data_IF_799236035655
#
_entry.id   IF_799236035655
#
_cell.length_a   1.000
_cell.length_b   1.000
_cell.length_c   1.000
_cell.angle_alpha   90.00
_cell.angle_beta   90.00
_cell.angle_gamma   90.00
#
_symmetry.space_group_name_H-M   'P 1'
#
loop_
_entity.id
_entity.type
_entity.pdbx_description
1 polymer ?
#
# COMPACT_ATOMS: atom_id res chain seq x y z
N UNK A 1 34.31 22.42 28.00
CA UNK A 1 32.74 22.53 27.96
C UNK A 1 31.89 20.98 26.66
N UNK A 2 30.95 20.92 28.63
CA UNK A 2 29.97 19.48 28.52
C UNK A 2 29.35 19.69 27.01
N UNK A 3 29.09 18.45 26.68
CA UNK A 3 27.96 18.64 24.80
C UNK A 3 26.87 18.34 25.16
N UNK A 4 26.00 19.11 25.01
CA UNK A 4 24.43 18.58 25.22
C UNK A 4 24.52 17.36 24.65
N UNK A 5 22.98 16.61 25.46
CA UNK A 5 22.76 15.69 24.66
C UNK A 5 21.72 15.90 22.98
N UNK A 6 21.61 15.27 22.48
CA UNK A 6 20.93 15.22 21.27
C UNK A 6 20.06 13.90 20.94
N UNK A 7 19.08 13.81 20.51
CA UNK A 7 18.69 12.60 19.31
C UNK A 7 19.59 12.13 18.46
N UNK A 8 19.80 11.21 18.26
CA UNK A 8 20.41 10.62 16.96
C UNK A 8 19.93 11.11 15.64
N UNK A 9 20.33 11.04 14.81
CA UNK A 9 19.76 11.77 13.42
C UNK A 9 19.36 10.38 12.44
N UNK A 10 17.87 10.81 12.41
CA UNK A 10 17.15 9.30 11.64
C UNK A 10 16.97 8.24 12.28
N UNK A 11 15.99 7.64 12.22
CA UNK A 11 15.66 6.21 12.37
C UNK A 11 16.35 4.98 11.59
N UNK A 12 16.78 3.99 12.84
CA UNK A 12 17.65 2.88 12.09
C UNK A 12 16.57 1.82 11.76
N UNK A 13 15.29 1.80 12.14
CA UNK A 13 14.67 0.62 12.10
C UNK A 13 13.33 0.62 10.72
N UNK A 14 14.31 1.55 9.39
CA UNK A 14 14.30 1.16 8.33
C UNK A 14 15.10 1.04 7.38
N UNK A 15 15.90 0.54 8.04
CA UNK A 15 17.46 -0.41 6.90
C UNK A 15 17.84 -1.33 6.60
N UNK A 16 18.36 -1.75 6.14
CA UNK A 16 19.26 -0.97 4.98
C UNK A 16 18.66 -0.30 4.44
N UNK A 17 18.84 0.96 3.91
CA UNK A 17 18.23 1.81 3.35
C UNK A 17 18.94 1.52 1.57
N UNK A 18 18.49 0.48 0.97
CA UNK A 18 18.65 0.07 -0.45
C UNK A 18 17.04 0.20 -0.67
N UNK A 19 17.36 -0.22 -2.51
CA UNK A 19 15.95 0.31 -3.52
C UNK A 19 15.26 -1.20 -3.09
N UNK A 20 14.40 -0.83 -3.27
CA UNK A 20 13.42 -1.84 -3.04
C UNK A 20 13.39 -3.19 -4.08
N UNK A 21 13.18 -4.02 -3.54
CA UNK A 21 13.68 -5.59 -4.57
C UNK A 21 12.42 -5.45 -5.98
N UNK A 22 11.29 -4.81 -5.07
CA UNK A 22 9.91 -5.15 -6.02
C UNK A 22 9.34 -3.82 -5.65
N UNK A 23 8.49 -3.36 -7.06
CA UNK A 23 7.66 -2.23 -7.50
C UNK A 23 6.61 -2.60 -6.49
N UNK A 24 6.38 -3.62 -6.86
CA UNK A 24 4.54 -4.17 -6.00
C UNK A 24 4.96 -4.29 -4.66
N UNK A 25 4.39 -3.39 -3.45
CA UNK A 25 4.80 -3.72 -1.89
C UNK A 25 4.17 -5.07 -1.41
N UNK A 26 4.90 -5.31 -0.67
CA UNK A 26 4.55 -6.76 -0.09
C UNK A 26 4.11 -6.42 1.66
N UNK A 27 2.95 -7.03 1.77
CA UNK A 27 2.30 -6.61 2.83
C UNK A 27 3.24 -7.86 3.62
N UNK A 28 3.31 -7.81 5.09
CA UNK A 28 3.82 -8.93 6.12
C UNK A 28 3.39 -9.06 7.48
N UNK A 29 2.12 -7.95 7.03
CA UNK A 29 1.23 -8.94 8.40
C UNK A 29 -0.28 -8.41 8.00
N UNK A 30 -1.11 -9.33 8.58
CA UNK A 30 -2.75 -9.25 8.18
C UNK A 30 -3.52 -8.97 9.29
N UNK A 31 -4.77 -7.82 9.26
CA UNK A 31 -5.32 -7.87 10.40
C UNK A 31 -6.30 -9.53 10.63
N UNK A 32 -6.34 -9.03 12.06
CA UNK A 32 -7.07 -10.70 12.55
C UNK A 32 -8.21 -11.16 11.92
N UNK A 33 -8.50 -12.05 12.63
CA UNK A 33 -9.43 -12.72 11.99
C UNK A 33 -11.15 -12.20 12.68
N UNK A 34 -11.61 -11.20 12.46
CA UNK A 34 -12.70 -10.63 12.47
C UNK A 34 -13.76 -10.56 12.05
N UNK A 35 -15.24 -10.70 11.32
CA UNK A 35 -16.36 -10.96 10.88
C UNK A 35 -16.90 -12.25 9.90
N UNK A 36 -17.46 -11.97 8.22
CA UNK A 36 -17.22 -12.84 7.85
C UNK A 36 -16.11 -13.04 6.81
N UNK A 37 -16.13 -13.96 6.22
CA UNK A 37 -14.58 -14.25 5.38
C UNK A 37 -14.98 -12.76 3.76
N UNK A 38 -13.71 -12.52 3.83
CA UNK A 38 -13.79 -11.25 3.06
C UNK A 38 -12.03 -11.25 2.80
N UNK A 39 -12.51 -10.71 1.78
CA UNK A 39 -10.15 -10.14 1.09
C UNK A 39 -9.69 -9.17 2.06
N UNK A 40 -9.00 -9.16 2.86
CA UNK A 40 -8.00 -8.26 3.37
C UNK A 40 -6.97 -7.13 2.78
N UNK A 41 -7.23 -7.20 1.60
CA UNK A 41 -6.54 -6.03 0.85
C UNK A 41 -7.37 -6.13 -0.32
N UNK A 42 -6.59 -4.84 -0.98
CA UNK A 42 -6.65 -4.21 -2.71
C UNK A 42 -5.82 -3.22 -2.82
N UNK A 43 -5.50 -2.58 -4.68
CA UNK A 43 -4.61 -1.97 -4.97
C UNK A 43 -4.92 -1.32 -5.79
N UNK A 44 -4.49 0.01 -5.88
CA UNK A 44 -4.64 1.11 -6.83
C UNK A 44 -3.76 1.78 -7.30
N UNK A 45 -3.65 3.09 -8.27
CA UNK A 45 -2.78 3.52 -9.15
C UNK A 45 -3.22 5.14 -8.29
N UNK A 46 -1.96 5.68 -7.92
CA UNK A 46 -1.79 7.43 -7.24
C UNK A 46 -1.78 7.74 -8.46
N UNK A 47 -3.00 8.51 -8.24
CA UNK A 47 -3.46 10.02 -9.07
C UNK A 47 -2.77 11.34 -8.95
N UNK A 48 -3.08 11.82 -7.99
CA UNK A 48 -2.81 13.11 -7.35
C UNK A 48 -3.17 13.48 -5.80
N UNK A 49 -2.89 14.90 -6.24
CA UNK A 49 -3.99 15.16 -4.17
C UNK A 49 -4.80 16.62 -4.70
N UNK A 50 -6.42 16.76 -3.84
CA UNK A 50 -6.72 17.67 -4.08
C UNK A 50 -7.01 18.07 -2.55
N UNK A 51 -8.17 18.76 -2.23
CA UNK A 51 -9.25 18.75 -1.24
C UNK A 51 -10.37 18.87 -0.98
N UNK A 52 -10.98 18.54 -0.14
CA UNK A 52 -12.75 18.28 -0.09
C UNK A 52 -12.51 19.39 1.58
N UNK A 53 -13.76 19.70 1.01
CA UNK A 53 -15.00 19.70 2.36
C UNK A 53 -15.62 19.09 2.87
N UNK A 54 -15.21 18.74 3.91
CA UNK A 54 -16.05 17.87 5.00
C UNK A 54 -16.56 18.01 6.33
N UNK A 55 -17.86 17.68 6.83
CA UNK A 55 -18.18 18.05 8.25
C UNK A 55 -17.28 17.26 9.15
N UNK A 56 -16.91 17.78 10.04
CA UNK A 56 -15.92 17.41 11.01
C UNK A 56 -17.08 16.02 12.11
N UNK A 57 -16.57 15.48 12.08
CA UNK A 57 -17.62 14.16 12.87
C UNK A 57 -17.05 13.21 13.90
N UNK A 58 -15.92 13.92 14.60
CA UNK A 58 -15.17 13.20 15.25
C UNK A 58 -16.22 14.07 17.04
N UNK A 59 -16.69 13.03 17.56
CA UNK A 59 -17.67 13.57 18.93
C UNK A 59 -17.02 13.92 20.22
N UNK A 60 -15.65 14.15 20.09
CA UNK A 60 -14.73 14.24 21.02
C UNK A 60 -13.95 16.06 20.09
N UNK A 61 -14.30 16.27 19.35
CA UNK A 61 -13.62 17.55 18.86
C UNK A 61 -14.84 18.68 19.24
N UNK A 62 -14.34 19.81 19.76
CA UNK A 62 -14.99 21.07 19.65
C UNK A 62 -15.75 21.48 18.31
N UNK A 63 -15.31 20.94 17.55
CA UNK A 63 -15.65 21.39 15.83
C UNK A 63 -16.74 20.20 15.45
N UNK A 64 -17.05 19.21 16.45
CA UNK A 64 -18.31 18.40 16.12
C UNK A 64 -19.36 19.15 14.78
N UNK A 65 -19.63 18.92 14.17
CA UNK A 65 -20.77 19.38 12.88
C UNK A 65 -20.52 20.70 12.19
N UNK A 66 -19.03 20.99 12.06
CA UNK A 66 -18.55 22.34 11.36
C UNK A 66 -17.98 21.90 10.26
N UNK A 67 -17.50 22.66 9.13
CA UNK A 67 -16.71 22.28 8.34
C UNK A 67 -15.37 22.48 8.29
N UNK A 68 -14.70 21.16 7.67
CA UNK A 68 -12.71 21.33 7.35
C UNK A 68 -12.33 21.17 6.08
N UNK A 69 -11.63 21.49 5.93
CA UNK A 69 -10.78 21.39 5.04
C UNK A 69 -9.76 20.26 5.28
N UNK A 70 -9.75 19.21 4.26
CA UNK A 70 -8.81 18.06 4.15
C UNK A 70 -8.50 17.79 2.84
N UNK A 71 -6.93 18.04 3.11
CA UNK A 71 -5.97 17.11 2.18
C UNK A 71 -6.43 15.96 2.17
N UNK A 72 -6.39 15.32 0.68
CA UNK A 72 -6.79 14.12 0.24
C UNK A 72 -5.74 13.70 -1.00
N UNK A 73 -5.46 12.74 -1.13
CA UNK A 73 -4.73 11.77 -2.18
C UNK A 73 -5.79 10.94 -3.23
N UNK A 74 -5.89 11.14 -4.38
CA UNK A 74 -6.64 10.35 -5.11
C UNK A 74 -6.00 9.39 -5.78
N UNK A 75 -6.68 7.96 -6.02
CA UNK A 75 -5.86 6.68 -5.94
C UNK A 75 -7.33 6.40 -7.05
N UNK A 76 -6.75 5.89 -8.36
CA UNK A 76 -7.72 5.29 -8.96
C UNK A 76 -7.49 3.88 -9.05
N UNK A 77 -8.88 3.48 -8.38
CA UNK A 77 -9.32 1.70 -7.92
C UNK A 77 -10.08 1.05 -9.00
N UNK A 78 -9.50 0.54 -10.24
CA UNK A 78 -10.00 0.20 -11.20
C UNK A 78 -10.21 -1.74 -10.37
N UNK A 79 -11.28 -2.45 -11.05
CA UNK A 79 -11.51 -3.89 -10.82
C UNK A 79 -10.37 -4.43 -10.19
N UNK A 80 -10.13 -5.48 -9.27
CA UNK A 80 -9.14 -6.05 -9.64
C UNK A 80 -9.84 -7.74 -9.61
N UNK A 81 -8.61 -8.63 -10.47
CA UNK A 81 -9.22 -10.24 -10.24
C UNK A 81 -8.26 -10.80 -9.39
N UNK A 82 -8.74 -11.71 -8.65
CA UNK A 82 -8.58 -13.26 -7.87
C UNK A 82 -8.46 -14.44 -8.69
N UNK A 83 -7.08 -14.52 -9.23
CA UNK A 83 -7.03 -15.74 -10.11
C UNK A 83 -6.76 -17.00 -9.75
N UNK A 84 -6.34 -16.74 -8.47
CA UNK A 84 -5.79 -18.51 -7.78
C UNK A 84 -5.96 -18.04 -6.26
N UNK A 85 -6.09 -19.09 -5.58
CA UNK A 85 -6.82 -19.62 -4.10
C UNK A 85 -5.42 -20.26 -3.86
N UNK A 86 -4.20 -19.70 -2.93
CA UNK A 86 -3.21 -20.72 -2.03
C UNK A 86 -3.63 -21.04 -0.91
N UNK A 87 -3.27 -22.21 -0.33
CA UNK A 87 -3.31 -22.29 1.08
C UNK A 87 -1.81 -22.67 1.73
N UNK A 88 -1.95 -22.82 2.47
CA UNK A 88 -0.42 -22.55 3.22
C UNK A 88 -0.37 -23.70 4.71
N UNK A 89 0.35 -24.29 5.09
CA UNK A 89 0.75 -25.27 6.33
C UNK A 89 1.41 -24.59 7.45
N UNK A 90 1.35 -24.15 8.71
CA UNK A 90 2.32 -23.92 9.46
C UNK A 90 3.27 -25.13 9.52
N UNK A 91 4.60 -24.74 9.26
CA UNK A 91 5.44 -26.36 9.57
C UNK A 91 6.53 -25.09 10.78
N UNK A 92 7.26 -26.25 11.50
CA UNK A 92 8.22 -26.10 12.42
C UNK A 92 8.97 -24.98 11.48
N UNK A 93 9.40 -24.40 10.48
CA UNK A 93 10.33 -23.87 9.59
C UNK A 93 9.65 -22.42 9.54
N UNK A 94 8.24 -22.52 9.78
CA UNK A 94 7.15 -21.63 9.35
C UNK A 94 5.51 -21.54 7.98
N UNK A 95 5.55 -21.18 7.60
CA UNK A 95 4.44 -20.65 6.67
C UNK A 95 4.99 -21.41 4.66
N UNK A 96 4.64 -22.66 5.01
CA UNK A 96 4.65 -23.00 3.47
C UNK A 96 3.20 -23.18 2.53
N UNK A 97 3.48 -22.84 1.40
CA UNK A 97 2.51 -22.94 0.11
C UNK A 97 2.25 -24.79 0.04
N UNK A 98 0.99 -25.19 0.28
CA UNK A 98 0.88 -26.73 -0.13
C UNK A 98 -0.07 -27.07 -1.12
N UNK A 99 -1.47 -26.17 -1.83
CA UNK A 99 -1.77 -26.42 -2.93
C UNK A 99 -2.29 -25.18 -3.29
N UNK A 100 -2.34 -25.13 -4.58
CA UNK A 100 -2.84 -23.46 -5.87
C UNK A 100 -3.93 -23.95 -6.55
N UNK A 101 -4.97 -23.49 -6.39
CA UNK A 101 -6.32 -23.88 -6.98
C UNK A 101 -6.76 -22.30 -8.02
N UNK A 102 -6.32 -22.52 -9.28
CA UNK A 102 -6.27 -21.37 -10.19
C UNK A 102 -7.32 -21.57 -11.15
N UNK A 103 -7.45 -20.29 -11.38
CA UNK A 103 -9.16 -20.25 -12.14
C UNK A 103 -8.71 -20.46 -13.48
N UNK A 104 -10.21 -20.59 -14.08
CA UNK A 104 -10.54 -21.49 -15.66
C UNK A 104 -10.23 -20.00 -16.63
N UNK A 105 -10.70 -18.99 -16.59
CA UNK A 105 -10.79 -17.86 -17.67
C UNK A 105 -9.38 -16.86 -16.84
N UNK A 106 -9.08 -16.31 -17.57
CA UNK A 106 -7.97 -15.14 -17.56
C UNK A 106 -8.22 -13.48 -18.27
N UNK A 107 -7.88 -12.69 -17.34
CA UNK A 107 -7.69 -11.53 -18.14
C UNK A 107 -6.94 -11.44 -19.41
N UNK A 108 -6.77 -10.81 -20.65
CA UNK A 108 -6.48 -10.80 -21.70
C UNK A 108 -4.82 -10.52 -21.54
N UNK A 109 -4.69 -9.58 -20.60
CA UNK A 109 -3.25 -9.02 -20.55
C UNK A 109 -2.31 -9.61 -19.54
N UNK A 110 -3.08 -11.21 -18.72
CA UNK A 110 -2.76 -11.41 -17.48
C UNK A 110 -0.83 -12.25 -18.35
N UNK A 111 -1.03 -12.56 -19.76
CA UNK A 111 0.31 -13.21 -19.85
C UNK A 111 1.30 -12.87 -19.96
N UNK A 112 1.08 -11.15 -19.85
CA UNK A 112 2.54 -10.22 -19.85
C UNK A 112 2.94 -10.61 -18.48
N UNK A 113 2.57 -10.74 -17.23
CA UNK A 113 3.06 -10.94 -15.45
C UNK A 113 3.72 -12.34 -15.93
N UNK A 114 2.49 -13.47 -16.06
CA UNK A 114 2.67 -14.78 -15.84
C UNK A 114 2.78 -15.62 -16.77
N UNK A 115 3.54 -17.13 -17.16
CA UNK A 115 2.52 -18.29 -17.80
C UNK A 115 1.48 -18.83 -17.18
N UNK A 116 0.23 -18.53 -18.02
CA UNK A 116 -0.77 -19.05 -17.83
C UNK A 116 -1.14 -20.78 -17.56
N UNK A 117 -1.45 -21.24 -16.64
CA UNK A 117 -2.00 -22.54 -17.04
C UNK A 117 -2.78 -22.82 -18.19
N UNK A 118 -2.34 -24.23 -18.54
CA UNK A 118 -2.89 -24.67 -19.92
C UNK A 118 -4.39 -25.30 -19.76
N UNK A 119 -3.86 -26.15 -18.52
CA UNK A 119 -5.25 -27.51 -18.54
C UNK A 119 -6.15 -26.76 -17.60
N UNK A 120 -7.17 -26.67 -17.59
CA UNK A 120 -8.39 -26.26 -16.47
C UNK A 120 -8.19 -27.57 -15.44
N UNK A 121 -7.96 -27.25 -13.89
CA UNK A 121 -7.45 -28.17 -13.56
C UNK A 121 -8.37 -27.99 -11.99
N UNK A 122 -9.59 -26.63 -12.13
CA UNK A 122 -10.08 -25.89 -11.03
C UNK A 122 -10.62 -27.31 -10.03
N UNK A 123 -11.89 -27.99 -10.38
CA UNK A 123 -12.26 -28.70 -9.71
C UNK A 123 -11.78 -29.60 -8.98
N UNK A 124 -10.38 -30.88 -10.10
CA UNK A 124 -9.33 -31.54 -9.08
C UNK A 124 -8.57 -31.13 -7.91
N UNK A 125 -8.32 -29.50 -8.20
CA UNK A 125 -7.59 -28.88 -7.06
C UNK A 125 -8.21 -28.47 -6.11
N UNK A 126 -9.34 -27.82 -5.77
CA UNK A 126 -10.32 -27.16 -5.21
C UNK A 126 -10.77 -28.89 -4.53
N UNK A 127 -11.28 -29.68 -5.32
CA UNK A 127 -11.51 -31.00 -3.87
C UNK A 127 -10.41 -31.44 -3.02
N UNK A 128 -8.82 -31.30 -3.55
CA UNK A 128 -7.48 -31.90 -3.15
C UNK A 128 -7.37 -30.68 -1.95
N UNK A 129 -7.73 -29.08 -2.32
CA UNK A 129 -7.67 -28.51 -1.38
C UNK A 129 -8.72 -28.71 -0.12
N UNK A 130 -9.94 -28.77 -0.73
CA UNK A 130 -10.94 -29.46 0.93
C UNK A 130 -10.93 -30.39 1.52
N UNK A 131 -9.87 -31.42 0.60
CA UNK A 131 -9.33 -32.56 1.15
C UNK A 131 -8.13 -31.90 2.47
N UNK A 132 -7.33 -31.57 2.22
CA UNK A 132 -6.27 -30.70 2.97
C UNK A 132 -6.89 -29.87 4.05
N UNK A 133 -8.18 -29.40 4.11
CA UNK A 133 -8.52 -28.72 4.91
C UNK A 133 -9.38 -30.04 6.11
N UNK A 134 -9.94 -30.50 5.70
CA UNK A 134 -10.44 -31.61 6.73
C UNK A 134 -9.18 -32.59 7.28
N UNK A 135 -8.25 -32.59 6.68
CA UNK A 135 -7.29 -33.66 7.28
C UNK A 135 -6.15 -32.27 8.25
N UNK A 136 -6.92 -31.30 8.32
CA UNK A 136 -6.48 -30.23 9.42
C UNK A 136 -4.80 -29.38 8.87
N UNK A 137 -4.13 -29.44 7.66
CA UNK A 137 -3.17 -29.32 6.89
C UNK A 137 -3.08 -27.74 7.24
N UNK A 138 -4.23 -27.76 6.49
CA UNK A 138 -4.42 -25.93 6.02
C UNK A 138 -4.24 -25.03 7.20
N UNK A 139 -3.54 -23.63 7.69
CA UNK A 139 -3.67 -22.94 8.31
C UNK A 139 -3.87 -21.48 8.26
N UNK A 140 -3.70 -20.71 6.64
CA UNK A 140 -3.79 -20.08 5.99
C UNK A 140 -4.31 -20.10 4.49
N UNK A 141 -5.42 -18.81 4.39
CA UNK A 141 -5.75 -18.92 2.81
C UNK A 141 -5.52 -17.55 2.69
N UNK A 142 -4.90 -17.84 1.22
CA UNK A 142 -4.95 -16.16 -0.04
C UNK A 142 -4.97 -16.30 -0.76
N UNK A 143 -5.38 -15.30 -1.73
CA UNK A 143 -6.00 -15.18 -3.09
C UNK A 143 -4.60 -14.54 -3.90
N UNK A 144 -3.88 -14.85 -5.05
CA UNK A 144 -3.46 -14.49 -5.83
C UNK A 144 -4.39 -13.47 -6.83
N UNK A 145 -3.91 -11.91 -6.85
CA UNK A 145 -4.69 -10.86 -7.30
C UNK A 145 -3.88 -10.54 -8.05
N UNK A 146 -4.46 -9.85 -8.96
CA UNK A 146 -3.37 -8.78 -9.91
C UNK A 146 -4.54 -7.85 -10.45
N UNK A 147 -4.01 -6.76 -11.04
CA UNK A 147 -4.50 -5.44 -11.11
C UNK A 147 -5.11 -5.30 -12.70
N UNK A 148 -5.63 -4.49 -13.19
CA UNK A 148 -5.79 -4.75 -14.75
C UNK A 148 -5.38 -2.81 -15.31
N UNK A 149 -4.31 -2.88 -15.60
CA UNK A 149 -3.78 -1.71 -16.01
C UNK A 149 -4.38 -0.89 -17.50
N UNK A 150 -4.50 -1.69 -17.87
CA UNK A 150 -5.08 -1.64 -19.44
C UNK A 150 -6.25 -1.38 -19.21
N UNK A 151 -6.98 -1.10 -18.71
CA UNK A 151 -8.34 -0.23 -17.91
C UNK A 151 -7.84 1.43 -17.85
N UNK A 152 -7.11 1.70 -17.48
CA UNK A 152 -6.67 3.06 -16.80
C UNK A 152 -5.95 3.73 -18.15
N UNK A 153 -6.14 4.82 -18.52
CA UNK A 153 -5.64 6.19 -19.23
C UNK A 153 -4.58 6.33 -19.27
N UNK A 154 -4.07 6.75 -17.71
CA UNK A 154 -3.54 7.59 -17.18
C UNK A 154 -2.38 6.52 -16.61
N UNK A 155 -2.13 5.39 -17.00
CA UNK A 155 -1.08 4.59 -16.43
C UNK A 155 -0.50 3.81 -17.51
N UNK A 156 0.85 4.01 -18.68
CA UNK A 156 0.77 3.57 -19.35
C UNK A 156 1.42 2.10 -19.78
N UNK A 157 1.55 1.60 -18.28
CA UNK A 157 1.77 -0.39 -18.18
C UNK A 157 0.43 -0.88 -18.72
N UNK A 158 0.38 -1.82 -19.11
CA UNK A 158 -0.56 -2.67 -19.64
C UNK A 158 -0.26 -4.66 -18.75
N UNK A 159 1.13 -4.86 -18.65
CA UNK A 159 1.36 -5.80 -17.60
C UNK A 159 1.09 -5.24 -16.50
N UNK A 160 0.29 -6.40 -15.71
CA UNK A 160 -0.59 -6.21 -14.60
C UNK A 160 0.79 -6.85 -13.49
N UNK A 161 0.20 -5.84 -12.42
CA UNK A 161 1.13 -6.07 -10.95
C UNK A 161 0.26 -7.35 -10.52
N UNK A 162 1.06 -8.47 -10.02
CA UNK A 162 0.50 -9.75 -9.30
C UNK A 162 1.22 -8.97 -7.65
N UNK A 163 -0.05 -10.11 -6.79
CA UNK A 163 0.14 -9.83 -5.62
C UNK A 163 -0.44 -10.81 -5.08
N UNK A 164 -0.36 -11.19 -3.78
CA UNK A 164 -0.95 -12.27 -2.45
C UNK A 164 -1.48 -11.13 -1.37
N UNK A 165 -2.89 -11.31 -1.30
CA UNK A 165 -3.89 -10.74 -0.20
C UNK A 165 -4.66 -12.27 0.06
N UNK A 166 -4.75 -12.03 1.59
CA UNK A 166 -4.97 -13.29 2.45
C UNK A 166 -6.42 -12.52 2.65
N UNK A 167 -7.11 -14.25 3.03
CA UNK A 167 -8.73 -13.97 3.10
C UNK A 167 -8.76 -14.12 4.81
N UNK A 168 -9.34 -13.11 5.19
CA UNK A 168 -9.99 -13.44 6.80
C UNK A 168 -10.71 -13.38 7.39
N UNK A 169 -11.47 -13.66 8.59
CA UNK A 169 -12.78 -13.53 8.98
C UNK A 169 -13.27 -15.32 8.85
N UNK A 170 -13.99 -15.78 9.51
CA UNK A 170 -15.49 -16.42 9.50
C UNK A 170 -14.42 -17.59 9.75
N UNK A 171 -14.67 -19.40 9.88
CA UNK A 171 -13.74 -20.59 10.12
C UNK A 171 -12.95 -20.28 8.63
N UNK A 172 -11.87 -21.13 8.78
CA UNK A 172 -10.86 -21.53 7.92
C UNK A 172 -11.54 -21.89 6.53
N UNK A 173 -12.66 -23.32 6.55
CA UNK A 173 -13.63 -23.79 5.56
C UNK A 173 -14.18 -22.46 5.15
N UNK A 174 -15.30 -21.77 5.66
CA UNK A 174 -15.62 -20.87 5.20
C UNK A 174 -14.39 -19.75 4.46
N UNK A 175 -13.54 -19.04 4.53
CA UNK A 175 -12.43 -18.78 3.84
C UNK A 175 -12.28 -19.25 2.04
N UNK A 176 -11.96 -20.64 2.63
CA UNK A 176 -12.04 -21.86 1.42
C UNK A 176 -12.98 -21.38 0.40
N UNK A 177 -14.13 -21.24 0.61
CA UNK A 177 -15.34 -21.51 0.44
C UNK A 177 -15.37 -20.41 -0.49
N UNK A 178 -15.44 -19.41 0.36
CA UNK A 178 -15.88 -17.82 -0.12
C UNK A 178 -14.40 -17.52 -1.50
N UNK A 179 -12.95 -17.78 -1.33
CA UNK A 179 -11.85 -17.80 -1.72
C UNK A 179 -12.15 -18.51 -2.94
N UNK A 180 -12.49 -19.95 -3.18
CA UNK A 180 -13.00 -20.89 -4.41
C UNK A 180 -13.95 -20.13 -4.91
N UNK A 181 -15.54 -19.60 -4.47
CA UNK A 181 -16.35 -19.24 -5.33
C UNK A 181 -16.06 -17.78 -5.83
N UNK A 182 -15.07 -16.74 -5.07
CA UNK A 182 -14.25 -16.03 -6.20
C UNK A 182 -13.72 -16.19 -7.12
N UNK A 183 -13.06 -17.08 -7.04
CA UNK A 183 -11.51 -17.49 -8.39
C UNK A 183 -13.00 -18.08 -9.05
N UNK A 184 -13.67 -19.25 -9.32
CA UNK A 184 -15.13 -19.85 -9.86
C UNK A 184 -15.53 -18.68 -10.25
N UNK A 185 -15.79 -17.40 -9.86
CA UNK A 185 -16.51 -16.63 -10.91
C UNK A 185 -16.06 -15.29 -11.38
N UNK A 186 -14.45 -16.20 -11.91
CA UNK A 186 -13.83 -14.76 -12.53
C UNK A 186 -13.11 -13.90 -11.94
N UNK A 187 -13.24 -13.92 -10.81
CA UNK A 187 -11.97 -13.17 -9.68
C UNK A 187 -12.24 -11.37 -9.52
N UNK A 188 -13.08 -11.07 -10.26
CA UNK A 188 -13.65 -9.66 -10.42
C UNK A 188 -13.85 -9.14 -8.84
N UNK A 189 -13.41 -7.92 -8.41
CA UNK A 189 -13.48 -7.54 -7.28
C UNK A 189 -13.82 -5.90 -7.01
N UNK A 190 -14.38 -5.03 -6.81
CA UNK A 190 -14.04 -3.91 -6.47
C UNK A 190 -13.96 -3.62 -4.99
N UNK A 191 -13.18 -2.02 -4.95
CA UNK A 191 -12.74 -1.20 -3.62
C UNK A 191 -13.83 -1.32 -2.63
N UNK A 192 -15.42 -1.30 -2.96
CA UNK A 192 -16.20 -1.08 -1.98
C UNK A 192 -16.74 -2.63 -1.49
N UNK A 193 -16.22 -3.89 -2.18
CA UNK A 193 -16.23 -4.67 -1.34
C UNK A 193 -15.57 -5.35 -0.46
N UNK A 194 -14.22 -4.40 0.02
CA UNK A 194 -13.48 -4.71 1.05
C UNK A 194 -13.57 -3.66 1.99
N UNK A 195 -13.61 -2.43 1.97
CA UNK A 195 -13.87 -1.27 2.40
C UNK A 195 -15.30 -0.73 2.15
N UNK A 196 -15.31 0.32 3.36
CA UNK A 196 -16.56 1.13 3.34
C UNK A 196 -15.66 2.56 4.08
N UNK A 197 -16.20 3.86 3.21
CA UNK A 197 -16.07 4.92 3.54
C UNK A 197 -15.87 5.39 4.78
N UNK A 198 -14.95 6.45 5.50
CA UNK A 198 -14.99 6.30 7.07
C UNK A 198 -13.83 5.21 7.71
N UNK A 199 -13.92 4.34 6.94
CA UNK A 199 -12.67 3.05 7.70
C UNK A 199 -11.03 3.49 7.66
N UNK A 200 -10.17 3.03 8.33
CA UNK A 200 -9.03 3.17 8.69
C UNK A 200 -8.45 1.89 7.92
N UNK A 201 -7.17 2.32 6.89
CA UNK A 201 -7.02 1.63 6.16
C UNK A 201 -5.25 1.56 6.19
N UNK A 202 -4.51 0.60 6.21
CA UNK A 202 -2.59 1.08 6.07
C UNK A 202 -2.33 1.02 4.54
N UNK A 203 -1.99 2.32 4.26
CA UNK A 203 -1.18 1.92 2.75
C UNK A 203 0.27 1.58 2.87
N UNK A 204 0.70 0.70 1.98
CA UNK A 204 1.69 0.33 1.77
C UNK A 204 1.82 0.85 -0.15
N UNK A 205 3.51 1.07 -0.18
CA UNK A 205 3.71 1.70 -1.70
C UNK A 205 5.09 2.15 -1.40
N UNK A 206 6.14 1.79 -2.58
CA UNK A 206 7.45 2.10 -3.13
C UNK A 206 7.37 3.94 -3.02
N UNK A 207 8.06 4.36 -2.47
CA UNK A 207 8.31 5.86 -2.20
C UNK A 207 9.05 6.65 -3.67
N UNK A 208 9.04 7.61 -3.43
CA UNK A 208 9.82 8.61 -4.82
C UNK A 208 10.83 8.49 -4.53
N UNK A 209 11.63 7.75 -5.67
CA UNK A 209 13.03 7.84 -5.57
C UNK A 209 14.06 9.02 -6.24
N UNK A 210 15.23 8.86 -4.87
CA UNK A 210 16.06 10.16 -5.39
C UNK A 210 17.55 9.87 -5.17
N UNK A 211 17.45 8.65 -6.10
CA UNK A 211 18.67 8.60 -5.94
C UNK A 211 19.90 7.96 -5.43
N UNK A 212 21.16 8.52 -5.27
CA UNK A 212 22.34 8.80 -4.80
C UNK A 212 22.16 10.09 -3.75
N UNK A 213 22.16 9.62 -2.42
CA UNK A 213 21.61 11.55 -1.80
C UNK A 213 23.05 11.26 -0.81
N UNK A 214 23.24 12.88 -0.38
CA UNK A 214 24.49 13.06 1.07
C UNK A 214 23.33 12.87 2.18
N UNK A 215 24.64 12.77 3.65
CA UNK A 215 23.73 12.64 4.80
C UNK A 215 22.86 14.11 5.31
N UNK A 216 23.41 14.87 4.73
CA UNK A 216 22.09 16.01 4.97
C UNK A 216 21.03 15.67 4.45
N UNK A 217 20.26 15.51 3.41
CA UNK A 217 19.18 14.93 2.95
C UNK A 217 18.88 13.67 3.02
N UNK A 218 19.61 12.53 3.28
CA UNK A 218 18.88 11.09 3.90
C UNK A 218 18.76 10.97 5.05
N UNK A 219 19.61 11.55 6.29
CA UNK A 219 19.79 11.18 7.51
C UNK A 219 19.53 12.30 8.35
N UNK A 220 19.29 13.68 7.76
CA UNK A 220 19.08 15.12 8.60
C UNK A 220 20.00 15.56 9.67
N UNK A 221 21.49 15.22 8.88
CA UNK A 221 22.58 16.24 9.88
C UNK A 221 22.59 17.25 9.07
N UNK A 222 23.38 18.06 10.08
CA UNK A 222 23.60 19.41 10.25
C UNK A 222 24.46 19.72 8.42
N UNK A 223 24.35 20.75 8.12
CA UNK A 223 25.47 21.38 7.50
C UNK A 223 26.12 22.02 8.58
N UNK A 224 27.87 22.08 7.50
CA UNK A 224 28.94 23.00 8.44
C UNK A 224 28.04 24.06 8.85
N UNK A 225 28.60 25.06 10.04
CA UNK A 225 28.18 26.38 10.21
C UNK A 225 29.16 27.22 10.61
N UNK A 226 29.18 28.49 10.55
CA UNK A 226 30.09 29.81 10.36
C UNK A 226 31.26 29.28 9.67
N UNK A 227 32.11 29.65 10.16
CA UNK A 227 33.66 29.97 9.39
C UNK A 227 33.61 28.61 8.66
N UNK A 228 33.01 27.53 9.47
CA UNK A 228 33.61 26.20 9.23
C UNK A 228 32.77 25.92 7.47
N UNK A 229 31.78 26.57 7.08
CA UNK A 229 30.94 26.41 5.79
C UNK A 229 31.96 27.00 4.51
N UNK A 230 32.87 27.77 5.48
CA UNK A 230 33.55 28.04 4.26
C UNK A 230 35.13 27.34 3.84
N UNK A 231 35.20 26.55 4.79
CA UNK A 231 36.65 25.85 4.83
C UNK A 231 36.87 24.91 4.08
N UNK A 232 35.93 24.88 2.53
CA UNK A 232 35.59 23.90 1.77
C UNK A 232 34.85 22.48 1.90
N UNK A 233 34.04 22.32 3.81
CA UNK A 233 33.30 21.40 3.88
C UNK A 233 32.09 22.14 4.13
N UNK A 234 30.93 21.90 3.19
CA UNK A 234 29.39 22.12 3.70
C UNK A 234 28.48 21.22 4.42
N UNK A 235 28.58 20.02 3.19
CA UNK A 235 27.76 18.91 3.66
C UNK A 235 28.69 17.65 4.07
N UNK A 236 29.41 17.85 4.82
CA UNK A 236 29.90 16.65 5.23
C UNK A 236 29.56 16.23 6.54
N UNK A 237 29.78 15.67 7.38
CA UNK A 237 29.54 14.98 9.14
C UNK A 237 30.99 15.60 9.25
N UNK A 238 31.26 15.20 10.60
CA UNK A 238 32.34 15.61 11.33
C UNK A 238 33.10 14.73 11.62
N UNK A 239 32.77 13.70 11.95
CA UNK A 239 34.43 11.99 11.54
C UNK A 239 33.24 10.87 11.82
N UNK A 240 33.89 9.96 11.19
CA UNK A 240 33.23 8.37 10.61
C UNK A 240 32.99 7.72 12.34
N UNK A 241 33.31 8.23 13.62
CA UNK A 241 33.77 7.32 14.82
C UNK A 241 34.74 8.12 15.82
N UNK A 242 34.66 7.56 16.98
CA UNK A 242 36.06 7.59 17.92
C UNK A 242 37.09 6.98 17.59
N UNK A 243 38.70 6.89 17.81
CA UNK A 243 39.07 6.09 17.67
C UNK A 243 39.25 4.64 17.76
N UNK A 244 38.93 4.46 19.24
CA UNK A 244 38.30 3.02 19.03
C UNK A 244 36.81 2.86 19.59
N UNK A 245 36.28 1.81 19.10
CA UNK A 245 36.52 0.67 17.91
C UNK A 245 37.29 1.63 16.60
N UNK A 246 38.47 0.36 16.08
CA UNK A 246 39.10 1.08 14.76
C UNK A 246 38.08 0.26 13.64
N UNK A 247 36.79 1.07 13.37
CA UNK A 247 36.05 0.83 12.57
C UNK A 247 35.08 1.52 12.56
N UNK A 248 34.18 1.74 11.01
CA UNK A 248 33.29 2.63 10.82
C UNK A 248 31.51 1.93 11.23
N UNK A 249 30.83 2.23 12.39
CA UNK A 249 29.72 1.97 12.89
C UNK A 249 28.73 2.03 12.00
N UNK A 250 27.86 1.05 11.06
CA UNK A 250 26.43 1.24 10.14
C UNK A 250 25.62 2.05 10.62
N UNK A 251 25.90 2.32 11.90
CA UNK A 251 24.53 3.33 12.87
C UNK A 251 25.09 5.13 11.99
N UNK A 252 26.89 5.20 12.09
CA UNK A 252 27.08 6.54 11.18
C UNK A 252 26.35 6.89 9.89
N UNK A 253 25.75 8.63 10.01
CA UNK A 253 24.96 8.63 9.03
C UNK A 253 25.97 8.87 7.62
N UNK A 254 25.87 8.00 6.80
CA UNK A 254 26.57 7.94 5.11
C UNK A 254 25.53 8.37 4.30
N UNK A 255 26.14 8.51 2.93
CA UNK A 255 25.64 8.92 1.89
C UNK A 255 25.42 7.41 1.30
N UNK A 256 24.04 7.61 0.34
CA UNK A 256 23.80 6.42 -0.48
C UNK A 256 22.43 6.34 -0.81
N UNK A 257 21.52 4.93 -1.24
CA UNK A 257 20.56 5.69 -1.79
C UNK A 257 19.56 6.08 -0.88
N UNK A 258 18.93 7.08 -1.59
CA UNK A 258 16.88 7.56 -0.95
C UNK A 258 16.00 7.70 -1.73
N UNK A 259 14.83 7.19 -0.78
CA UNK A 259 13.73 6.66 -1.61
C UNK A 259 13.78 5.62 -2.28
N UNK A 260 12.61 5.16 -2.98
CA UNK A 260 12.55 4.05 -3.68
C UNK A 260 12.48 2.98 -2.75
N UNK A 261 12.06 3.23 -1.52
CA UNK A 261 11.94 2.01 -0.50
C UNK A 261 10.49 1.82 -0.36
N UNK A 262 10.30 0.56 0.08
CA UNK A 262 8.94 0.45 0.58
C UNK A 262 8.55 1.07 1.81
N UNK A 263 7.29 1.75 2.66
CA UNK A 263 6.51 2.11 3.15
C UNK A 263 5.48 1.64 3.52
N UNK A 264 4.80 1.28 4.67
CA UNK A 264 3.30 0.99 5.24
C UNK A 264 3.05 1.92 5.91
N UNK A 265 2.20 3.09 5.79
CA UNK A 265 1.87 3.68 6.15
C UNK A 265 0.56 3.62 6.71
N UNK A 266 0.05 3.47 8.29
CA UNK A 266 -1.08 3.39 9.42
C UNK A 266 -2.22 3.94 8.91
N UNK A 267 -3.37 3.67 9.42
CA UNK A 267 -4.30 4.35 10.30
C UNK A 267 -4.48 5.87 8.91
N UNK A 268 -4.50 5.47 7.56
CA UNK A 268 -5.16 6.37 6.81
C UNK A 268 -6.30 6.06 6.67
N UNK A 269 -7.10 7.51 6.73
CA UNK A 269 -8.46 7.29 7.07
C UNK A 269 -9.29 7.47 5.15
N UNK A 270 -9.87 6.41 5.06
CA UNK A 270 -10.73 6.54 3.47
C UNK A 270 -11.74 7.33 3.93
N UNK A 271 -11.72 8.96 3.08
CA UNK A 271 -13.00 9.81 3.07
C UNK A 271 -13.95 9.27 2.46
N UNK A 272 -13.74 8.87 1.15
CA UNK A 272 -14.75 8.42 0.29
C UNK A 272 -14.20 7.62 -0.67
N UNK A 273 -15.20 6.88 -1.67
CA UNK A 273 -14.72 6.00 -3.11
C UNK A 273 -16.14 6.09 -3.84
N UNK A 274 -15.50 6.48 -5.29
CA UNK A 274 -16.73 6.32 -5.96
C UNK A 274 -16.09 5.92 -7.90
N UNK A 275 -17.13 6.44 -8.35
CA UNK A 275 -17.00 6.51 -9.72
C UNK A 275 -16.81 7.33 -10.94
N UNK A 276 -16.93 7.86 -11.72
CA UNK A 276 -16.62 8.65 -12.61
C UNK A 276 -15.44 9.92 -12.36
N UNK A 277 -15.76 11.27 -12.41
CA UNK A 277 -14.82 12.49 -12.92
C UNK A 277 -14.77 13.32 -11.81
N UNK A 278 -16.02 13.05 -10.65
CA UNK A 278 -16.20 14.03 -9.18
C UNK A 278 -15.01 14.20 -8.73
N UNK A 279 -13.90 13.25 -8.47
CA UNK A 279 -12.06 13.87 -8.15
C UNK A 279 -11.07 13.95 -8.97
N UNK A 280 -11.24 14.38 -9.77
CA UNK A 280 -10.82 14.97 -11.30
C UNK A 280 -10.58 16.35 -11.50
N UNK A 281 -9.37 16.88 -11.40
CA UNK A 281 -9.02 18.20 -11.17
C UNK A 281 -8.83 19.05 -13.02
N UNK A 282 -9.57 20.17 -13.01
CA UNK A 282 -9.66 21.14 -14.03
C UNK A 282 -7.94 20.67 -14.74
N UNK A 283 -8.34 20.13 -16.28
CA UNK A 283 -6.52 20.79 -16.86
C UNK A 283 -5.99 19.22 -16.71
N UNK A 284 -7.08 18.10 -16.16
CA UNK A 284 -5.84 16.50 -15.47
C UNK A 284 -5.08 16.92 -14.13
N UNK A 285 -4.31 16.17 -13.52
CA UNK A 285 -3.69 16.06 -12.81
C UNK A 285 -2.17 15.92 -13.59
N UNK A 286 -1.28 17.07 -12.76
CA UNK A 286 0.09 17.42 -13.94
C UNK A 286 0.58 16.08 -13.06
N UNK A 287 1.30 16.00 -14.55
CA UNK A 287 1.70 14.26 -15.18
C UNK A 287 1.58 13.05 -14.99
N UNK A 288 -0.20 13.20 -14.34
CA UNK A 288 -0.82 12.10 -14.28
C UNK A 288 -1.97 12.26 -15.52
N UNK A 289 -3.07 12.74 -15.66
CA UNK A 289 -4.13 13.05 -16.42
C UNK A 289 -5.47 13.55 -16.00
N UNK A 290 -6.61 12.59 -16.16
CA UNK A 290 -8.00 12.88 -16.31
C UNK A 290 -8.18 12.00 -15.62
N UNK A 291 -8.77 11.74 -14.11
CA UNK A 291 -9.45 10.54 -13.28
C UNK A 291 -10.92 11.10 -13.81
N UNK A 292 -11.26 8.65 -14.41
CA UNK A 292 -12.85 9.06 -15.21
C UNK A 292 -13.10 7.31 -14.89
N UNK A 293 -13.52 7.21 -13.68
CA UNK A 293 -13.58 5.21 -13.57
C UNK A 293 -13.59 5.57 -12.00
N UNK A 294 -13.39 4.39 -11.14
CA UNK A 294 -13.15 4.04 -10.31
C UNK A 294 -12.24 4.57 -9.19
N UNK A 295 -12.14 5.67 -8.48
CA UNK A 295 -11.46 6.28 -7.80
C UNK A 295 -11.53 6.14 -5.93
N UNK A 296 -10.93 6.01 -5.40
CA UNK A 296 -10.85 6.32 -3.55
C UNK A 296 -10.00 7.72 -3.15
N UNK A 297 -10.20 8.69 -2.29
CA UNK A 297 -9.79 9.44 -1.61
C UNK A 297 -9.81 9.18 -0.41
N UNK A 298 -8.50 9.18 -0.38
CA UNK A 298 -7.52 8.87 1.36
C UNK A 298 -6.86 9.94 1.70
N UNK A 299 -7.31 10.23 3.13
CA UNK A 299 -6.87 11.24 4.06
C UNK A 299 -5.42 11.79 4.24
N UNK A 300 -5.12 12.61 3.48
CA UNK A 300 -3.92 13.47 3.49
C UNK A 300 -3.00 12.70 2.41
N UNK A 301 -1.35 12.38 2.86
CA UNK A 301 -0.39 11.91 1.53
C UNK A 301 -0.51 10.44 1.67
N UNK A 302 0.01 9.61 0.33
CA UNK A 302 0.29 8.42 0.77
C UNK A 302 1.74 8.07 -0.12
N UNK A 303 2.46 6.69 0.03
CA UNK A 303 3.69 7.38 -0.28
C UNK A 303 3.92 7.08 -1.78
N UNK A 304 4.71 7.25 -3.04
CA UNK A 304 5.06 7.05 -3.73
C UNK A 304 4.61 7.87 -4.81
N UNK A 305 5.37 8.09 -5.96
CA UNK A 305 4.76 9.17 -7.21
C UNK A 305 3.67 8.81 -7.41
N UNK A 306 3.07 9.57 -8.55
CA UNK A 306 1.83 9.46 -9.16
C UNK A 306 2.02 8.12 -10.07
N UNK A 307 1.02 7.49 -10.65
CA UNK A 307 0.89 6.13 -11.47
C UNK A 307 1.64 5.06 -10.78
N UNK A 308 2.07 5.24 -9.34
CA UNK A 308 2.75 4.23 -8.46
C UNK A 308 1.45 3.03 -8.09
N UNK A 309 1.41 1.62 -7.94
CA UNK A 309 0.77 0.96 -7.18
C UNK A 309 1.16 0.89 -5.79
N UNK A 310 -0.34 1.50 -5.04
CA UNK A 310 -0.65 1.47 -4.04
C UNK A 310 -1.30 0.64 -3.34
N UNK A 311 -1.03 -0.62 -2.59
CA UNK A 311 -1.76 -1.50 -1.73
C UNK A 311 -2.45 -1.18 -0.51
N UNK A 312 -3.73 -1.32 -0.43
CA UNK A 312 -4.51 -1.51 1.10
C UNK A 312 -4.88 -2.57 1.37
N UNK A 313 -5.20 -2.26 2.90
CA UNK A 313 -5.38 -3.05 3.31
C UNK A 313 -6.21 -2.69 4.36
N UNK A 314 -7.19 -3.29 5.35
CA UNK A 314 -7.55 -2.92 6.65
C UNK A 314 -6.61 -2.65 7.49
N UNK A 315 -6.96 -1.27 8.67
CA UNK A 315 -5.79 -0.85 9.29
C UNK A 315 -5.37 -1.78 10.51
N UNK A 316 -4.59 -2.59 10.75
CA UNK A 316 -4.19 -3.54 12.34
C UNK A 316 -3.93 -3.31 13.44
N UNK A 317 -3.99 -1.88 13.67
CA UNK A 317 -4.00 -1.06 15.10
C UNK A 317 -4.55 0.25 14.82
N UNK A 318 -5.25 0.32 14.59
CA UNK A 318 -6.57 1.35 14.23
C UNK A 318 -6.43 1.84 16.02
N UNK A 319 -6.06 3.35 15.55
CA UNK A 319 -6.02 4.09 17.59
C UNK A 319 -7.71 4.63 17.74
N UNK A 320 -8.21 5.03 17.21
CA UNK A 320 -9.59 5.53 16.71
C UNK A 320 -10.84 4.83 16.20
N UNK A 321 -11.91 4.99 16.90
CA UNK A 321 -12.94 3.56 15.97
C UNK A 321 -13.45 4.20 14.75
N UNK A 322 -13.92 3.43 13.74
CA UNK A 322 -14.42 3.64 12.66
C UNK A 322 -15.52 4.67 12.63
N UNK A 323 -15.67 5.76 12.08
CA UNK A 323 -16.84 6.53 11.45
C UNK A 323 -16.81 6.96 10.18
N UNK A 324 -18.09 5.76 9.90
CA UNK A 324 -19.07 5.91 8.71
C UNK A 324 -19.27 6.50 8.00
N UNK A 325 -19.21 7.11 6.44
CA UNK A 325 -19.86 7.65 5.20
C UNK A 325 -19.88 8.80 6.22
N UNK A 326 -18.34 9.37 6.26
CA UNK A 326 -18.35 11.04 6.65
C UNK A 326 -19.04 12.32 5.32
N UNK A 327 -19.78 13.04 5.91
CA UNK A 327 -20.08 13.76 5.17
C UNK A 327 -19.18 14.69 4.28
N UNK A 328 -19.24 14.35 3.10
CA UNK A 328 -18.19 15.26 1.82
C UNK A 328 -18.93 16.30 0.97
N UNK A 329 -19.09 17.93 1.62
CA UNK A 329 -19.45 18.91 1.00
C UNK A 329 -19.38 19.32 -0.32
N UNK A 330 -18.15 19.22 -0.34
CA UNK A 330 -17.08 19.61 -1.55
C UNK A 330 -15.99 19.35 -2.03
N UNK A 331 -16.05 18.59 -3.25
CA UNK A 331 -14.70 18.01 -3.98
C UNK A 331 -14.11 18.96 -4.90
N UNK A 332 -12.73 19.72 -4.18
CA UNK A 332 -12.34 21.03 -5.03
C UNK A 332 -11.48 20.27 -6.29
N UNK A 333 -12.51 20.81 -7.84
CA UNK A 333 -11.76 20.29 -9.14
C UNK A 333 -10.94 21.33 -9.66
N UNK A 334 -10.30 22.36 -8.65
CA UNK A 334 -9.61 23.43 -9.29
C UNK A 334 -8.45 22.43 -9.91
N UNK A 335 -8.00 23.64 -11.07
CA UNK A 335 -6.84 22.78 -11.31
C UNK A 335 -5.75 23.28 -10.43
N UNK A 336 -4.94 21.90 -10.66
CA UNK A 336 -3.52 21.92 -9.90
C UNK A 336 -2.16 22.39 -10.52
N UNK A 337 -2.33 23.58 -11.81
CA UNK A 337 -1.58 24.70 -12.41
C UNK A 337 -2.18 25.57 -12.31
N UNK A 338 -1.14 26.69 -11.23
CA UNK A 338 -2.19 27.83 -10.69
C UNK A 338 -1.91 29.21 -11.68
#
# INVERSE_FOLDING_TARGET
MPQPSRPRKGSLGYGPRTRADSEVPRIRSWPDDDGAPALQGFAGYKAGMTHVMMVNDEANSPREGMEEAVPVTVVETPPMYAVAVRAYEDTPYGQKPVEEVWATEFHEELDRALDLPAEDTFEENADELRALLDDGVVDDVRVITHTAPSELSNVPKKKPDVMETRVGGGSLEERADFALDLVAEGGAHEFGDVFRAGQYTDVSGITKGKGTQGPVKRWGVQKRKGKHARQGWRRRIGNLGPWNPSRVRSTVPQQGQTGYHQRTELNKRLIDFGEGSDASVDGGFVNYGEVDGEYALIKGSLPGPDQRLLRFRPAIRPNDQPRLDPEVRYVSTESNQG
#
